data_IF_293680555565
#
_entry.id   IF_293680555565
#
_cell.length_a   1.000
_cell.length_b   1.000
_cell.length_c   1.000
_cell.angle_alpha   90.00
_cell.angle_beta   90.00
_cell.angle_gamma   90.00
#
_symmetry.space_group_name_H-M   'P 1'
#
loop_
_entity.id
_entity.type
_entity.pdbx_description
1 polymer ?
#
# COMPACT_ATOMS: atom_id res chain seq x y z
N UNK A 1 1.49 14.52 22.66
CA UNK A 1 0.57 13.61 22.74
C UNK A 1 0.96 12.15 23.09
N UNK A 2 0.50 11.17 23.77
CA UNK A 2 0.93 10.12 24.34
C UNK A 2 0.43 9.10 23.40
N UNK A 3 1.12 8.04 22.32
CA UNK A 3 0.53 7.16 22.05
C UNK A 3 0.37 5.83 22.54
N UNK A 4 -0.45 4.70 23.02
CA UNK A 4 -0.05 3.55 23.37
C UNK A 4 0.35 2.40 22.52
N UNK A 5 0.49 2.68 21.21
CA UNK A 5 1.06 2.20 20.04
C UNK A 5 1.79 2.55 19.20
N UNK A 6 2.95 2.71 19.03
CA UNK A 6 3.20 3.57 17.50
C UNK A 6 4.09 2.54 16.84
N UNK A 7 4.12 2.10 15.65
CA UNK A 7 4.71 0.74 14.94
C UNK A 7 5.36 1.79 13.62
N UNK A 8 6.60 0.96 13.10
CA UNK A 8 7.32 1.83 11.83
C UNK A 8 7.25 0.56 10.73
N UNK A 9 6.82 1.01 9.69
CA UNK A 9 6.93 -0.23 8.65
C UNK A 9 6.18 0.72 7.35
N UNK A 10 6.72 -0.05 6.22
CA UNK A 10 6.97 0.45 4.92
C UNK A 10 5.08 0.71 4.50
N UNK A 11 5.20 2.43 4.17
CA UNK A 11 3.81 2.77 3.98
C UNK A 11 3.80 2.36 2.74
N UNK A 12 2.25 1.37 2.12
CA UNK A 12 2.30 0.95 0.89
C UNK A 12 0.58 1.40 0.68
N UNK A 13 1.14 2.31 -0.67
CA UNK A 13 -1.38 1.82 -1.15
C UNK A 13 -1.45 0.65 -1.85
N UNK A 14 -2.50 -0.07 -1.06
CA UNK A 14 -2.83 -1.50 -2.13
C UNK A 14 -3.92 -0.76 -2.91
N UNK A 15 -3.05 -0.65 -4.26
CA UNK A 15 -3.62 -0.94 -5.39
C UNK A 15 -4.97 -2.01 -5.75
N UNK A 16 -5.97 -2.35 -5.50
CA UNK A 16 -6.39 -3.60 -5.92
C UNK A 16 -7.37 -3.49 -7.17
N UNK A 17 -7.10 -4.66 -7.88
CA UNK A 17 -8.21 -4.81 -9.33
C UNK A 17 -8.38 -6.22 -9.21
N UNK A 18 -10.20 -6.65 -9.65
CA UNK A 18 -9.92 -7.86 -10.22
C UNK A 18 -9.28 -8.53 -11.57
N UNK A 19 -8.87 -9.90 -11.35
CA UNK A 19 -7.83 -10.30 -12.45
C UNK A 19 -8.76 -11.88 -12.91
N UNK A 20 -8.48 -12.87 -13.70
CA UNK A 20 -8.51 -13.46 -14.14
C UNK A 20 -7.11 -14.44 -14.25
N UNK A 21 -7.25 -15.83 -14.34
CA UNK A 21 -5.93 -16.54 -14.03
C UNK A 21 -4.97 -16.78 -15.46
N UNK A 22 -5.92 -16.49 -16.45
CA UNK A 22 -5.31 -15.77 -17.94
C UNK A 22 -4.42 -14.68 -17.64
N UNK A 23 -5.00 -13.89 -17.27
CA UNK A 23 -4.08 -12.46 -17.03
C UNK A 23 -3.38 -12.65 -15.90
N UNK A 24 -3.06 -13.56 -14.89
CA UNK A 24 -1.94 -14.00 -14.39
C UNK A 24 -1.06 -13.95 -14.73
N UNK A 25 -1.09 -15.50 -15.86
CA UNK A 25 -0.38 -15.85 -16.75
C UNK A 25 0.30 -15.01 -17.57
N UNK A 26 -0.60 -14.32 -18.29
CA UNK A 26 -0.13 -13.45 -19.55
C UNK A 26 1.13 -12.50 -19.21
N UNK A 27 0.59 -11.95 -17.65
CA UNK A 27 1.60 -10.64 -17.27
C UNK A 27 2.63 -11.19 -16.42
N UNK A 28 2.92 -12.95 -16.00
CA UNK A 28 3.75 -13.73 -15.50
C UNK A 28 3.64 -13.06 -13.90
N UNK A 29 2.50 -13.38 -13.50
CA UNK A 29 2.28 -13.01 -11.97
C UNK A 29 2.05 -14.34 -11.54
N UNK A 30 2.68 -14.59 -9.98
CA UNK A 30 2.51 -16.01 -9.28
C UNK A 30 1.44 -15.88 -8.35
N UNK A 31 0.64 -16.67 -8.57
CA UNK A 31 -0.56 -16.56 -7.87
C UNK A 31 -0.48 -16.92 -6.66
N UNK A 32 -1.47 -15.90 -5.69
CA UNK A 32 -0.94 -16.39 -3.96
C UNK A 32 0.01 -16.05 -3.09
N UNK A 33 0.98 -14.90 -3.84
CA UNK A 33 2.26 -14.78 -3.36
C UNK A 33 2.21 -13.33 -3.43
N UNK A 34 3.27 -12.37 -2.55
CA UNK A 34 3.83 -11.74 -2.83
C UNK A 34 5.09 -11.66 -3.14
N UNK A 35 5.29 -10.48 -4.61
CA UNK A 35 6.30 -10.66 -4.97
C UNK A 35 7.06 -9.29 -5.34
N UNK A 36 8.20 -8.63 -4.75
CA UNK A 36 9.05 -7.69 -5.07
C UNK A 36 9.22 -6.81 -6.49
N UNK A 37 9.14 -6.26 -6.82
CA UNK A 37 9.10 -5.61 -8.38
C UNK A 37 10.03 -4.29 -8.26
N UNK A 38 10.74 -4.42 -9.75
CA UNK A 38 11.08 -3.30 -10.07
C UNK A 38 10.42 -1.76 -10.56
N UNK A 39 10.60 -0.79 -10.57
CA UNK A 39 9.84 0.54 -11.08
C UNK A 39 8.93 0.63 -12.42
N UNK A 40 9.62 -0.09 -13.72
CA UNK A 40 9.37 -0.58 -14.69
C UNK A 40 8.49 -1.59 -14.62
N UNK A 41 8.20 -2.59 -14.12
CA UNK A 41 7.07 -4.12 -13.68
C UNK A 41 6.07 -3.18 -13.02
N UNK A 42 6.73 -2.18 -11.95
CA UNK A 42 5.16 -1.47 -11.01
C UNK A 42 4.59 -0.78 -11.79
N UNK A 43 4.80 0.10 -12.85
CA UNK A 43 4.04 1.03 -13.81
C UNK A 43 3.47 0.21 -14.98
N UNK A 44 4.01 -0.81 -15.30
CA UNK A 44 3.23 -1.67 -16.17
C UNK A 44 2.14 -2.50 -15.92
N UNK A 45 2.65 -2.97 -14.54
CA UNK A 45 1.19 -3.94 -13.86
C UNK A 45 0.42 -2.61 -13.61
N UNK A 46 0.76 -1.67 -12.72
CA UNK A 46 -0.59 -0.58 -12.60
C UNK A 46 -1.86 -0.09 -13.89
N UNK A 47 -0.42 0.23 -14.94
CA UNK A 47 -1.33 0.41 -16.51
C UNK A 47 -1.85 -0.14 -16.91
N UNK A 48 -1.68 -1.98 -16.48
CA UNK A 48 -2.81 -2.82 -16.86
C UNK A 48 -4.16 -3.27 -16.35
N UNK A 49 -3.79 -1.95 -14.79
CA UNK A 49 -5.32 -2.04 -13.75
C UNK A 49 -6.34 -1.55 -14.31
N UNK A 50 -7.88 -2.40 -14.34
CA UNK A 50 -9.10 -1.75 -14.65
C UNK A 50 -9.74 -1.82 -13.22
N UNK A 51 -10.92 -0.79 -13.25
CA UNK A 51 -11.84 -0.86 -12.14
C UNK A 51 -11.05 -1.00 -10.41
N UNK A 52 -9.69 -0.01 -10.10
CA UNK A 52 -8.80 -0.08 -9.43
C UNK A 52 -9.63 0.70 -8.12
N UNK A 53 -9.61 -0.04 -7.28
CA UNK A 53 -9.64 0.61 -5.80
C UNK A 53 -8.05 0.48 -5.24
N UNK A 54 -8.14 1.52 -3.85
CA UNK A 54 -7.14 1.77 -3.33
C UNK A 54 -7.40 1.96 -1.98
N UNK A 55 -6.23 1.48 -0.82
CA UNK A 55 -6.87 1.82 0.30
C UNK A 55 -5.05 1.57 0.92
N UNK A 56 -4.72 2.37 1.95
CA UNK A 56 -3.42 1.94 2.65
C UNK A 56 -3.51 0.88 3.02
N UNK A 57 -2.57 0.00 2.45
CA UNK A 57 -2.28 -0.79 3.14
C UNK A 57 -0.69 -0.60 4.19
N UNK A 58 0.49 -2.05 3.84
CA UNK A 58 1.21 -2.10 4.47
C UNK A 58 0.55 -3.02 6.03
N UNK A 59 1.56 -3.81 5.98
CA UNK A 59 1.09 -4.54 7.25
C UNK A 59 1.67 -4.32 8.70
N UNK A 60 2.29 -3.26 9.44
CA UNK A 60 1.91 -2.33 10.22
C UNK A 60 1.62 -1.55 10.61
N UNK A 61 0.52 -0.71 9.33
CA UNK A 61 -0.14 0.20 8.91
C UNK A 61 -1.79 -0.54 9.21
N UNK A 62 -2.09 -1.80 8.88
CA UNK A 62 -3.01 -2.22 9.27
C UNK A 62 -3.18 -2.72 10.39
N UNK A 63 -2.20 -3.19 11.08
CA UNK A 63 -2.27 -3.13 12.50
C UNK A 63 -2.63 -2.63 13.27
N UNK A 64 -2.07 -1.19 13.29
CA UNK A 64 -1.84 -0.42 13.88
C UNK A 64 -3.65 0.40 13.49
N UNK A 65 -4.41 0.24 12.63
CA UNK A 65 -5.60 1.03 12.20
C UNK A 65 -6.73 -0.35 13.23
N UNK A 66 -6.01 -1.59 12.35
CA UNK A 66 -6.97 -2.54 13.76
C UNK A 66 -7.34 -1.83 15.28
N UNK A 67 -6.15 -1.69 15.66
CA UNK A 67 -5.47 -1.07 16.95
C UNK A 67 -6.48 0.44 17.72
N UNK A 68 -6.43 1.26 16.36
CA UNK A 68 -7.51 2.71 16.48
C UNK A 68 -8.37 2.33 16.88
N UNK A 69 -8.98 1.12 15.68
CA UNK A 69 -10.44 0.24 15.96
C UNK A 69 -11.06 0.28 17.08
N UNK A 70 -10.13 -0.64 17.57
CA UNK A 70 -10.42 -0.86 19.48
C UNK A 70 -9.97 0.27 20.22
N UNK A 71 -10.93 1.17 20.25
CA UNK A 71 -10.04 2.58 20.67
C UNK A 71 -8.30 3.14 20.89
N UNK A 72 -7.52 2.28 21.32
CA UNK A 72 -6.14 2.61 21.67
C UNK A 72 -5.94 3.88 20.37
N UNK A 73 -4.93 4.69 20.89
CA UNK A 73 -4.45 6.01 20.34
C UNK A 73 -2.83 5.14 19.43
N UNK A 74 -3.46 4.85 18.39
CA UNK A 74 -1.82 4.70 17.38
C UNK A 74 -0.95 5.44 16.73
N UNK A 75 -0.34 5.53 16.36
CA UNK A 75 0.89 6.31 15.50
C UNK A 75 1.72 5.31 14.43
N UNK A 76 1.46 6.04 13.41
CA UNK A 76 2.28 4.84 12.13
C UNK A 76 3.42 5.99 11.84
N UNK A 77 4.97 5.48 12.09
CA UNK A 77 5.88 6.19 11.63
C UNK A 77 6.32 5.42 9.98
N UNK A 78 5.90 6.20 8.77
CA UNK A 78 6.41 5.52 7.64
C UNK A 78 6.55 6.77 6.49
N UNK A 79 7.26 5.94 5.48
CA UNK A 79 7.72 6.88 4.18
C UNK A 79 7.00 7.42 3.25
N UNK A 80 6.37 8.24 2.77
CA UNK A 80 5.59 8.50 1.62
C UNK A 80 6.00 9.75 1.16
N UNK A 81 6.21 9.92 -0.77
CA UNK A 81 6.26 11.01 -1.12
C UNK A 81 4.97 11.86 -1.19
N UNK A 82 5.46 13.23 -1.05
CA UNK A 82 4.33 14.53 -1.04
C UNK A 82 4.13 14.34 -2.64
N UNK A 83 3.06 13.30 -3.26
CA UNK A 83 2.12 13.01 -4.01
C UNK A 83 1.23 12.38 -3.90
N UNK A 84 -0.01 12.19 -4.73
CA UNK A 84 -1.31 12.47 -5.11
C UNK A 84 -1.73 10.86 -3.96
N UNK A 85 -0.53 9.84 -4.28
CA UNK A 85 -0.74 8.64 -3.50
C UNK A 85 -0.45 8.76 -2.07
N UNK A 86 0.70 9.65 -1.94
CA UNK A 86 1.12 9.78 -0.11
C UNK A 86 0.06 10.93 0.65
N UNK A 87 -0.07 11.69 0.01
CA UNK A 87 -1.53 12.47 0.64
C UNK A 87 -2.42 11.57 0.71
N UNK A 88 -3.02 10.56 -0.07
CA UNK A 88 -4.08 10.45 -0.03
C UNK A 88 -3.81 8.63 1.53
N UNK A 89 -2.66 8.42 1.39
CA UNK A 89 -2.39 7.59 2.38
C UNK A 89 -2.02 7.85 3.79
N UNK A 90 -1.92 9.11 4.12
CA UNK A 90 -1.36 9.92 5.06
C UNK A 90 -2.52 10.34 5.40
N UNK A 91 -3.73 10.85 4.87
CA UNK A 91 -5.03 11.58 5.20
C UNK A 91 -5.82 9.98 5.10
N UNK A 92 -6.08 9.43 4.57
CA UNK A 92 -6.87 8.15 5.17
C UNK A 92 -6.28 7.25 5.98
N UNK A 93 -5.07 6.72 6.67
CA UNK A 93 -4.69 6.29 8.16
C UNK A 93 -5.33 7.37 9.03
N UNK A 94 -5.18 8.35 8.55
CA UNK A 94 -5.53 9.40 9.67
C UNK A 94 -7.02 9.55 10.11
N UNK A 95 -7.93 9.18 9.15
CA UNK A 95 -9.33 8.50 9.17
C UNK A 95 -9.75 7.78 9.66
N UNK A 96 -8.69 6.37 9.63
CA UNK A 96 -8.93 5.14 10.33
C UNK A 96 -8.16 5.27 11.53
N UNK A 97 -8.41 6.07 11.95
CA UNK A 97 -7.86 6.46 13.72
C UNK A 97 -6.52 5.88 14.00
N UNK A 98 -5.35 6.15 12.96
CA UNK A 98 -4.06 6.62 13.61
C UNK A 98 -3.53 7.23 12.69
N UNK A 99 -2.77 8.11 13.56
CA UNK A 99 -1.89 9.59 13.08
C UNK A 99 -1.00 8.63 12.50
N UNK A 100 -0.56 9.09 11.50
CA UNK A 100 0.49 9.55 10.46
C UNK A 100 1.76 10.06 10.62
N UNK A 101 2.42 10.00 11.41
CA UNK A 101 3.17 11.16 12.44
C UNK A 101 4.06 12.18 11.92
N UNK A 102 4.66 11.58 10.52
CA UNK A 102 5.63 12.24 9.93
C UNK A 102 4.77 12.87 8.73
N UNK A 103 5.71 14.12 8.56
CA UNK A 103 4.83 14.90 7.03
C UNK A 103 5.10 13.65 5.56
N UNK A 104 4.75 13.81 4.74
CA UNK A 104 5.12 13.46 3.44
C UNK A 104 6.30 14.15 2.83
N UNK A 105 7.17 13.40 2.50
CA UNK A 105 8.79 13.79 2.16
C UNK A 105 8.74 14.84 0.63
N UNK A 106 8.98 15.62 1.06
CA UNK A 106 9.11 17.20 0.08
C UNK A 106 10.38 16.54 -1.07
N UNK A 107 10.62 16.75 -2.27
CA UNK A 107 11.74 16.49 -2.90
C UNK A 107 12.10 15.12 -2.76
N UNK A 108 12.84 14.85 -4.31
CA UNK A 108 13.20 13.27 -4.36
C UNK A 108 12.64 12.66 -5.84
N UNK A 109 13.18 11.57 -6.42
CA UNK A 109 12.32 11.02 -7.57
C UNK A 109 12.03 10.05 -7.56
N UNK A 110 11.30 8.97 -6.72
CA UNK A 110 10.89 7.87 -6.14
C UNK A 110 9.57 8.28 -5.80
N UNK A 111 8.59 7.57 -6.43
CA UNK A 111 6.97 8.06 -5.91
C UNK A 111 6.81 6.84 -4.59
N UNK A 112 4.99 7.48 -4.25
CA UNK A 112 4.83 6.21 -2.87
C UNK A 112 4.77 5.44 -3.20
N UNK A 113 5.18 4.47 -2.45
CA UNK A 113 5.26 2.66 -2.85
C UNK A 113 3.83 2.51 -2.39
N UNK A 114 3.97 1.69 -3.85
CA UNK A 114 2.38 0.94 -4.17
C UNK A 114 3.06 -0.88 -4.45
N UNK A 115 1.43 -1.69 -4.03
CA UNK A 115 0.97 -3.19 -4.13
C UNK A 115 0.14 -3.24 -5.45
N UNK A 116 0.54 -3.43 -6.28
CA UNK A 116 -0.73 -4.19 -7.33
C UNK A 116 -1.31 -5.20 -7.04
N UNK A 117 -2.23 -5.39 -6.83
CA UNK A 117 -3.09 -6.24 -5.90
C UNK A 117 -3.74 -6.86 -6.63
N UNK A 118 -4.04 -8.37 -7.65
CA UNK A 118 -4.85 -8.46 -8.55
C UNK A 118 -5.95 -9.79 -7.61
N UNK A 119 -6.84 -9.63 -7.73
CA UNK A 119 -7.97 -10.88 -6.92
C UNK A 119 -8.60 -11.23 -8.13
N UNK A 120 -8.35 -12.93 -7.70
CA UNK A 120 -8.97 -13.60 -8.70
C UNK A 120 -10.48 -14.26 -8.36
N UNK A 121 -11.10 -15.10 -9.08
CA UNK A 121 -12.37 -15.33 -9.12
C UNK A 121 -12.80 -16.02 -7.79
N UNK A 122 -11.19 -17.00 -7.70
CA UNK A 122 -11.72 -18.09 -6.04
C UNK A 122 -11.17 -16.80 -4.73
N UNK A 123 -10.80 -15.68 -5.15
CA UNK A 123 -10.62 -14.83 -3.73
C UNK A 123 -9.25 -14.70 -3.55
N UNK A 124 -8.24 -15.59 -4.03
CA UNK A 124 -7.32 -15.68 -3.58
C UNK A 124 -6.35 -14.30 -4.27
N UNK A 125 -5.17 -13.84 -3.74
CA UNK A 125 -4.74 -12.71 -3.62
C UNK A 125 -2.86 -12.65 -4.51
N UNK A 126 -2.67 -12.01 -5.25
CA UNK A 126 -1.38 -11.60 -6.31
C UNK A 126 -1.04 -10.69 -5.77
N UNK A 127 -0.08 -9.75 -5.29
CA UNK A 127 0.63 -9.15 -4.88
C UNK A 127 1.91 -8.61 -6.02
N UNK A 128 2.33 -7.85 -6.29
CA UNK A 128 3.12 -6.89 -7.16
C UNK A 128 3.94 -5.83 -5.85
N UNK A 129 4.66 -5.92 -5.00
CA UNK A 129 4.86 -4.82 -4.54
C UNK A 129 6.16 -3.90 -5.00
N UNK A 130 5.93 -2.49 -5.53
CA UNK A 130 6.88 -1.53 -5.85
C UNK A 130 7.41 -0.80 -4.53
N UNK A 131 8.44 -0.85 -3.78
CA UNK A 131 8.65 0.01 -2.46
C UNK A 131 9.25 1.04 -3.07
N UNK A 132 9.21 1.98 -4.11
CA UNK A 132 9.53 3.71 -4.29
C UNK A 132 10.29 4.15 -3.35
N UNK A 133 9.52 5.11 -2.29
CA UNK A 133 10.32 6.25 -1.74
C UNK A 133 10.87 5.09 -0.50
N UNK A 134 9.99 4.06 -0.20
CA UNK A 134 10.77 3.52 1.26
C UNK A 134 11.58 2.11 0.52
N UNK A 135 12.72 2.38 -0.49
CA UNK A 135 13.38 1.25 -0.54
C UNK A 135 14.56 2.06 -0.36
#
# INVERSE_FOLDING_TARGET
MSYDVVGIGNAIVDVISPADDSFLEHMGIEKGIMQLVERERGERLYGAMTDRVQAPGGSVANTLAGLGNLGLRTGFIGRVRDDALGRFYASSLAADGTDFVNEPAAGGDLPTSRSMIFVSPDGERSMNTYLGISS
#
